data_IF_303451760429
#
_entry.id   IF_303451760429
#
_cell.length_a   1.000
_cell.length_b   1.000
_cell.length_c   1.000
_cell.angle_alpha   90.00
_cell.angle_beta   90.00
_cell.angle_gamma   90.00
#
_symmetry.space_group_name_H-M   'P 1'
#
loop_
_entity.id
_entity.type
_entity.pdbx_description
1 polymer ?
#
# COMPACT_ATOMS: atom_id res chain seq x y z
N UNK A 1 17.44 27.94 -32.67
CA UNK A 1 17.21 26.63 -32.73
C UNK A 1 16.04 25.69 -32.84
N UNK A 2 15.37 25.30 -33.00
CA UNK A 2 14.24 24.96 -33.92
C UNK A 2 13.79 23.70 -32.48
N UNK A 3 12.52 23.99 -32.06
CA UNK A 3 12.06 22.62 -30.91
C UNK A 3 11.24 22.27 -31.90
N UNK A 4 11.79 21.01 -33.00
CA UNK A 4 11.13 19.83 -33.14
C UNK A 4 10.18 19.23 -32.45
N UNK A 5 8.91 18.84 -32.83
CA UNK A 5 7.79 18.29 -32.05
C UNK A 5 7.75 17.05 -31.84
N UNK A 6 9.66 16.06 -31.72
CA UNK A 6 9.61 14.63 -31.57
C UNK A 6 9.53 14.61 -30.18
N UNK A 7 8.77 15.29 -29.28
CA UNK A 7 8.76 14.32 -27.84
C UNK A 7 6.81 14.00 -27.55
N UNK A 8 6.76 13.74 -29.05
CA UNK A 8 5.40 12.96 -28.71
C UNK A 8 5.62 11.61 -28.13
N UNK A 9 5.42 11.09 -26.57
CA UNK A 9 5.39 10.28 -25.94
C UNK A 9 3.86 9.54 -26.42
N UNK A 10 3.86 8.67 -27.27
CA UNK A 10 2.50 7.70 -27.09
C UNK A 10 1.88 7.45 -26.44
N UNK A 11 0.53 7.70 -26.51
CA UNK A 11 -0.58 7.05 -24.89
C UNK A 11 -1.23 6.37 -26.01
N UNK A 12 -1.18 4.77 -25.46
CA UNK A 12 -2.21 3.56 -25.97
C UNK A 12 -3.14 3.00 -24.73
N UNK A 13 -4.06 3.68 -25.10
CA UNK A 13 -4.99 2.89 -23.80
C UNK A 13 -5.76 1.15 -24.62
N UNK A 14 -6.02 0.80 -23.54
CA UNK A 14 -6.86 -0.50 -23.70
C UNK A 14 -7.62 -0.89 -22.91
N UNK A 15 -9.05 -1.74 -22.99
CA UNK A 15 -10.06 -2.07 -22.09
C UNK A 15 -10.07 -3.66 -22.71
N UNK A 16 -10.06 -4.38 -21.73
CA UNK A 16 -10.61 -6.12 -22.24
C UNK A 16 -11.58 -6.38 -21.01
N UNK A 17 -12.59 -7.35 -21.68
CA UNK A 17 -13.34 -7.64 -20.84
C UNK A 17 -13.75 -9.09 -21.20
N UNK A 18 -13.62 -9.77 -20.07
CA UNK A 18 -14.17 -11.57 -20.20
C UNK A 18 -14.69 -12.47 -19.16
N UNK A 19 -15.27 -12.94 -19.12
CA UNK A 19 -15.67 -14.73 -18.43
C UNK A 19 -14.77 -15.24 -18.68
N UNK A 20 -14.00 -16.12 -17.42
CA UNK A 20 -13.02 -17.37 -17.98
C UNK A 20 -14.13 -18.59 -17.80
N UNK A 21 -13.40 -19.63 -17.60
CA UNK A 21 -13.78 -21.47 -17.58
C UNK A 21 -14.55 -21.28 -16.16
N UNK A 22 -14.38 -20.47 -15.15
CA UNK A 22 -15.01 -20.48 -13.60
C UNK A 22 -15.66 -19.48 -13.39
N UNK A 23 -16.53 -18.77 -14.40
CA UNK A 23 -17.73 -18.27 -14.49
C UNK A 23 -16.54 -16.81 -13.71
N UNK A 24 -15.54 -16.65 -13.48
CA UNK A 24 -14.92 -15.54 -12.96
C UNK A 24 -15.48 -14.40 -14.06
N UNK A 25 -15.83 -13.12 -13.72
CA UNK A 25 -15.83 -11.92 -14.35
C UNK A 25 -14.60 -10.87 -14.58
N UNK A 26 -13.91 -11.02 -15.97
CA UNK A 26 -12.48 -10.14 -15.60
C UNK A 26 -13.16 -9.05 -16.36
N UNK A 27 -12.52 -7.78 -15.76
CA UNK A 27 -12.11 -6.37 -16.30
C UNK A 27 -10.85 -5.70 -16.40
N UNK A 28 -10.05 -5.25 -17.79
CA UNK A 28 -8.62 -4.84 -17.50
C UNK A 28 -8.58 -3.49 -18.09
N UNK A 29 -8.35 -2.59 -17.79
CA UNK A 29 -7.87 -1.56 -18.12
C UNK A 29 -6.57 -0.95 -18.16
N UNK A 30 -5.71 -0.91 -19.17
CA UNK A 30 -4.30 -0.68 -19.50
C UNK A 30 -4.30 1.07 -20.00
N UNK A 31 -2.78 1.80 -19.52
CA UNK A 31 -2.37 2.64 -20.34
C UNK A 31 -0.93 2.98 -20.46
N UNK A 32 -0.67 2.25 -21.79
CA UNK A 32 0.53 2.16 -22.37
C UNK A 32 1.52 3.57 -22.60
N UNK A 33 2.20 3.80 -22.04
CA UNK A 33 3.02 5.22 -21.86
C UNK A 33 4.34 5.12 -22.46
N UNK A 34 4.26 5.24 -23.64
CA UNK A 34 5.94 5.57 -25.06
C UNK A 34 7.00 6.18 -23.99
N UNK A 35 7.77 6.59 -23.26
CA UNK A 35 8.91 7.35 -22.98
C UNK A 35 10.21 7.32 -23.44
N UNK A 36 10.20 8.08 -24.97
CA UNK A 36 11.73 7.96 -25.72
C UNK A 36 12.72 8.54 -24.57
N UNK A 37 13.84 7.87 -24.70
CA UNK A 37 15.12 8.00 -25.35
C UNK A 37 15.66 6.56 -25.66
N UNK A 38 14.72 5.42 -24.50
CA UNK A 38 15.73 3.99 -25.00
C UNK A 38 14.66 3.14 -25.60
N UNK A 39 13.64 3.69 -25.96
CA UNK A 39 12.00 2.87 -26.33
C UNK A 39 11.75 1.61 -25.39
N UNK A 40 12.14 1.91 -24.24
CA UNK A 40 11.06 1.60 -23.29
C UNK A 40 9.95 1.96 -22.73
N UNK A 41 8.60 0.40 -22.92
CA UNK A 41 7.83 1.12 -23.03
C UNK A 41 6.97 0.48 -21.13
N UNK A 42 6.48 1.26 -20.78
CA UNK A 42 6.16 0.87 -19.08
C UNK A 42 4.82 1.34 -19.91
N UNK A 43 3.60 0.34 -18.62
CA UNK A 43 2.15 -0.05 -18.84
C UNK A 43 1.91 0.00 -17.17
N UNK A 44 1.28 0.90 -17.19
CA UNK A 44 0.19 1.13 -16.04
C UNK A 44 -0.58 0.22 -16.52
N UNK A 45 -1.23 -0.33 -15.10
CA UNK A 45 -3.01 -1.09 -15.47
C UNK A 45 -3.60 -1.10 -14.50
N UNK A 46 -5.05 -1.74 -14.73
CA UNK A 46 -5.68 -1.70 -13.55
C UNK A 46 -6.39 -2.77 -13.82
N UNK A 47 -6.79 -4.24 -13.12
CA UNK A 47 -7.55 -4.76 -12.67
C UNK A 47 -9.01 -5.14 -12.27
N UNK A 48 -10.23 -5.56 -12.41
CA UNK A 48 -11.02 -5.73 -12.19
C UNK A 48 -11.84 -6.92 -12.31
N UNK A 49 -11.55 -8.17 -10.96
CA UNK A 49 -12.06 -9.60 -10.82
C UNK A 49 -13.82 -9.34 -10.05
N UNK A 50 -14.20 -10.17 -10.70
CA UNK A 50 -15.57 -10.29 -9.49
C UNK A 50 -15.65 -12.42 -9.61
N UNK A 51 -15.34 -12.76 -9.00
CA UNK A 51 -16.04 -14.14 -8.27
C UNK A 51 -16.99 -14.63 -8.04
N UNK A 52 -17.98 -15.92 -7.44
CA UNK A 52 -19.09 -16.37 -7.22
C UNK A 52 -18.11 -17.58 -6.45
N UNK A 53 -18.25 -17.72 -5.00
CA UNK A 53 -17.43 -18.52 -4.33
C UNK A 53 -19.36 -18.85 -3.29
N UNK A 54 -18.89 -20.34 -3.27
CA UNK A 54 -19.97 -20.62 -1.67
C UNK A 54 -20.14 -19.88 -1.03
N UNK A 55 -19.41 -18.65 -0.44
CA UNK A 55 -19.55 -17.84 0.71
C UNK A 55 -20.36 -17.02 0.36
N UNK A 56 -20.28 -16.38 -0.83
CA UNK A 56 -20.85 -14.95 -1.80
C UNK A 56 -19.65 -14.42 -2.90
N UNK A 57 -20.07 -13.57 -3.09
CA UNK A 57 -19.11 -12.65 -4.27
C UNK A 57 -18.22 -12.02 -3.48
N UNK A 58 -16.87 -12.11 -4.25
CA UNK A 58 -15.63 -11.93 -3.94
C UNK A 58 -15.55 -10.79 -5.08
N UNK A 59 -14.70 -9.07 -5.03
CA UNK A 59 -14.76 -8.72 -5.79
C UNK A 59 -13.33 -7.87 -5.61
N UNK A 60 -12.16 -7.95 -6.28
CA UNK A 60 -10.70 -7.66 -6.49
C UNK A 60 -10.77 -6.50 -7.11
N UNK A 61 -9.18 -5.82 -6.55
CA UNK A 61 -8.84 -4.35 -7.27
C UNK A 61 -7.50 -4.55 -7.52
N UNK A 62 -7.01 -5.07 -8.85
CA UNK A 62 -5.47 -4.74 -8.95
C UNK A 62 -4.71 -4.03 -9.62
N UNK A 63 -3.53 -3.05 -8.93
CA UNK A 63 -2.85 -2.42 -10.18
C UNK A 63 -1.50 -2.64 -10.10
N UNK A 64 -1.08 -2.54 -11.16
CA UNK A 64 0.32 -3.01 -11.61
C UNK A 64 0.69 -1.34 -12.27
N UNK A 65 1.37 -0.36 -11.14
CA UNK A 65 1.90 0.39 -10.96
C UNK A 65 3.44 0.54 -10.08
N UNK A 66 4.82 1.29 -10.67
CA UNK A 66 5.59 1.52 -9.74
C UNK A 66 5.08 2.54 -8.70
N UNK A 67 4.49 2.93 -8.60
CA UNK A 67 3.92 4.32 -7.78
C UNK A 67 2.18 4.33 -7.28
N UNK A 68 1.86 4.48 -6.49
CA UNK A 68 0.11 5.14 -6.47
C UNK A 68 0.01 6.10 -5.57
N UNK A 69 -0.07 7.07 -5.88
CA UNK A 69 -0.74 8.06 -5.02
C UNK A 69 -1.87 9.10 -5.30
N UNK A 70 -1.86 8.78 -4.07
CA UNK A 70 -3.78 9.87 -3.15
C UNK A 70 -3.21 10.75 -3.44
N UNK A 71 -3.37 12.13 -4.41
CA UNK A 71 -3.70 13.26 -4.53
C UNK A 71 -4.55 14.11 -4.61
N UNK A 72 -5.24 15.23 -3.24
CA UNK A 72 -6.43 15.99 -3.29
C UNK A 72 -5.98 17.49 -3.65
N UNK A 73 -6.59 17.75 -5.13
CA UNK A 73 -5.72 19.31 -5.35
C UNK A 73 -7.11 20.64 -5.07
N UNK A 74 -8.29 19.78 -4.38
CA UNK A 74 -8.85 20.86 -3.86
C UNK A 74 -8.43 21.80 -2.59
N UNK A 75 -7.35 20.60 -2.17
CA UNK A 75 -7.08 21.51 -0.63
C UNK A 75 -5.72 22.44 -0.22
N UNK A 76 -5.54 22.70 -1.87
CA UNK A 76 -4.19 23.30 -1.98
C UNK A 76 -2.93 22.31 -1.67
N UNK A 77 -2.67 21.59 -1.48
CA UNK A 77 -1.67 20.59 -0.47
C UNK A 77 -1.19 19.72 -1.92
N UNK A 78 -0.31 20.04 -2.48
CA UNK A 78 0.44 18.92 -3.44
C UNK A 78 1.23 18.08 -3.29
N UNK A 79 1.07 17.46 -1.79
CA UNK A 79 1.72 16.28 -1.23
C UNK A 79 1.26 15.20 -0.67
N UNK A 80 1.33 14.14 -1.60
CA UNK A 80 0.56 12.93 -1.68
C UNK A 80 -0.10 12.85 -0.28
N UNK A 81 -1.47 12.23 0.61
CA UNK A 81 -1.90 11.76 1.43
C UNK A 81 -1.83 10.67 1.62
N UNK A 82 -1.42 9.76 0.23
CA UNK A 82 -1.31 8.31 0.40
C UNK A 82 -0.26 8.04 -0.83
N UNK A 83 0.50 7.32 -0.17
CA UNK A 83 1.47 6.67 -1.51
C UNK A 83 2.10 5.27 -1.23
N UNK A 84 1.99 4.37 -2.23
CA UNK A 84 2.30 3.06 -2.12
C UNK A 84 3.59 3.14 -3.20
N UNK A 85 4.72 3.10 -2.70
CA UNK A 85 5.54 2.85 -3.52
C UNK A 85 7.15 1.54 -3.59
N UNK A 86 7.35 0.52 -4.08
CA UNK A 86 7.96 -1.01 -3.79
C UNK A 86 7.21 -1.40 -2.66
N UNK A 87 7.48 -1.79 -1.61
CA UNK A 87 7.22 -2.76 -0.31
C UNK A 87 7.02 -1.39 0.50
N UNK A 88 7.13 -0.20 0.43
CA UNK A 88 6.62 1.17 1.15
C UNK A 88 5.01 1.64 0.98
N UNK A 89 4.42 1.94 1.96
CA UNK A 89 3.55 2.60 2.33
C UNK A 89 3.56 4.00 2.96
N UNK A 90 3.54 5.10 2.37
CA UNK A 90 3.81 6.58 3.15
C UNK A 90 2.59 7.62 3.28
N UNK A 91 2.14 7.78 3.98
CA UNK A 91 1.38 8.46 4.94
C UNK A 91 1.45 9.73 5.92
N UNK A 92 0.60 10.40 5.50
CA UNK A 92 0.85 11.76 6.46
C UNK A 92 0.47 11.96 7.96
N UNK A 93 -0.58 10.97 7.70
CA UNK A 93 -1.24 10.67 9.19
C UNK A 93 -2.41 9.46 9.07
N UNK A 94 -2.60 8.75 9.72
CA UNK A 94 -3.26 7.65 9.54
C UNK A 94 -4.16 7.41 11.03
N UNK A 95 -5.40 7.16 11.01
CA UNK A 95 -6.23 6.92 12.54
C UNK A 95 -6.83 5.61 11.97
N UNK A 96 -6.71 4.65 12.91
CA UNK A 96 -6.78 3.48 12.55
C UNK A 96 -7.57 2.57 13.70
N UNK A 97 -8.73 2.16 14.21
CA UNK A 97 -9.63 1.75 15.10
C UNK A 97 -8.65 0.27 15.77
N UNK A 98 -8.18 -0.21 14.39
CA UNK A 98 -7.09 -1.64 15.36
C UNK A 98 -5.86 -1.54 14.19
N UNK A 99 -4.33 -1.76 15.18
CA UNK A 99 -3.27 -2.04 13.68
C UNK A 99 -2.48 -3.60 14.65
N UNK A 100 -2.85 -4.51 13.52
CA UNK A 100 -2.14 -5.88 13.96
C UNK A 100 -0.60 -5.50 13.14
N UNK A 101 0.67 -5.45 14.01
CA UNK A 101 1.97 -5.10 13.15
C UNK A 101 2.75 -5.97 13.80
N UNK A 102 3.56 -7.15 13.60
CA UNK A 102 4.31 -7.62 14.15
C UNK A 102 5.51 -6.58 14.86
N UNK A 103 6.00 -5.65 14.42
CA UNK A 103 6.75 -4.45 14.41
C UNK A 103 6.51 -3.00 14.36
N UNK A 104 6.57 -2.36 15.69
CA UNK A 104 6.36 -0.84 15.28
C UNK A 104 8.16 -0.40 15.77
N UNK A 105 8.55 0.66 14.71
CA UNK A 105 9.80 1.33 14.80
C UNK A 105 9.52 2.78 15.20
N UNK A 106 9.44 3.60 15.78
CA UNK A 106 9.70 5.04 15.10
C UNK A 106 10.55 5.69 14.73
N UNK A 107 10.48 6.56 13.94
CA UNK A 107 11.63 7.31 13.18
C UNK A 107 12.54 7.88 14.12
N UNK A 108 14.08 7.68 13.24
CA UNK A 108 15.48 7.97 13.67
C UNK A 108 16.32 6.82 14.04
N UNK A 109 17.44 7.49 14.25
CA UNK A 109 18.39 6.36 14.81
C UNK A 109 19.33 7.04 15.72
N UNK A 110 19.23 6.53 16.95
CA UNK A 110 18.46 4.72 17.18
C UNK A 110 16.87 5.82 17.70
N UNK A 111 16.00 4.81 17.04
CA UNK A 111 14.65 4.62 17.03
C UNK A 111 14.12 5.16 18.48
N UNK A 112 13.10 6.01 18.80
CA UNK A 112 12.61 6.94 19.87
C UNK A 112 12.36 5.69 20.72
N UNK A 113 11.01 4.65 20.22
CA UNK A 113 10.49 3.67 20.36
C UNK A 113 10.37 2.37 19.89
N UNK A 114 10.30 1.46 20.09
CA UNK A 114 10.03 0.27 19.56
C UNK A 114 9.50 -0.73 20.10
N UNK A 115 8.41 -1.50 19.27
CA UNK A 115 7.74 -2.96 19.97
C UNK A 115 8.00 -4.02 18.96
N UNK A 116 8.53 -5.07 19.63
CA UNK A 116 9.03 -6.28 18.99
C UNK A 116 8.07 -7.41 19.02
N UNK A 117 8.01 -8.27 18.09
CA UNK A 117 7.01 -9.35 17.91
C UNK A 117 6.71 -9.99 19.26
N UNK A 118 7.71 -10.57 20.07
CA UNK A 118 7.36 -11.06 21.51
C UNK A 118 7.00 -10.13 22.24
N UNK A 119 6.69 -9.03 22.01
CA UNK A 119 5.61 -7.87 22.54
C UNK A 119 6.27 -7.38 23.22
N UNK A 120 7.63 -7.02 23.48
CA UNK A 120 8.47 -5.86 24.02
C UNK A 120 8.34 -4.55 23.48
N UNK A 121 7.83 -3.52 24.23
CA UNK A 121 8.19 -2.09 24.13
C UNK A 121 9.08 -1.90 24.44
N UNK A 122 9.96 -1.05 24.03
CA UNK A 122 11.28 -0.05 24.09
C UNK A 122 10.84 1.11 24.19
N UNK A 123 11.77 1.93 24.58
CA UNK A 123 12.14 3.86 24.41
C UNK A 123 13.43 3.74 24.67
N UNK A 124 14.23 4.12 23.43
CA UNK A 124 15.69 4.86 23.83
C UNK A 124 15.60 6.37 23.65
N UNK A 125 16.32 6.47 24.20
CA UNK A 125 16.42 8.14 24.66
C UNK A 125 18.31 8.16 24.53
N UNK A 126 18.42 9.63 24.18
CA UNK A 126 19.62 10.50 24.22
C UNK A 126 19.62 10.91 25.48
N UNK A 127 20.92 10.33 26.40
CA UNK A 127 21.13 11.50 27.71
C UNK A 127 22.91 11.70 27.01
N UNK A 128 23.31 12.56 28.15
CA UNK A 128 24.52 13.26 28.58
C UNK A 128 25.18 11.83 28.16
N UNK A 129 25.04 11.08 28.61
CA UNK A 129 25.95 10.00 28.37
C UNK A 129 25.92 8.71 27.60
N UNK A 130 25.50 9.41 26.45
CA UNK A 130 24.89 8.32 25.37
C UNK A 130 23.50 7.84 25.03
N UNK A 131 23.35 6.80 24.22
CA UNK A 131 22.09 6.37 24.07
C UNK A 131 21.60 5.05 25.46
N UNK A 132 20.75 5.56 26.09
CA UNK A 132 19.97 4.38 26.98
C UNK A 132 18.53 3.93 26.26
N UNK A 133 18.79 2.90 26.82
CA UNK A 133 17.42 2.33 26.07
C UNK A 133 16.28 2.00 28.32
N UNK A 134 14.89 2.16 27.59
CA UNK A 134 14.04 1.72 28.40
C UNK A 134 13.20 0.62 27.94
N UNK A 135 13.03 -0.20 29.01
CA UNK A 135 12.24 -1.41 29.03
C UNK A 135 10.58 -0.60 29.40
N UNK A 136 9.50 -0.49 28.84
CA UNK A 136 8.13 -0.17 29.03
C UNK A 136 7.21 -1.17 29.69
N UNK A 137 7.15 -1.77 28.90
CA UNK A 137 6.04 -2.97 28.86
C UNK A 137 6.18 -4.47 27.84
N UNK A 138 5.58 -5.36 28.08
CA UNK A 138 5.31 -6.44 27.73
C UNK A 138 3.99 -6.70 27.30
N UNK A 139 3.49 -6.47 26.03
CA UNK A 139 2.09 -6.67 26.07
C UNK A 139 1.95 -8.04 25.62
N UNK A 140 1.16 -9.01 26.34
CA UNK A 140 0.45 -10.36 25.96
C UNK A 140 -0.99 -9.89 25.35
N UNK A 141 -0.49 -10.82 24.71
CA UNK A 141 -1.58 -11.35 24.00
C UNK A 141 -3.03 -11.78 24.89
N UNK A 142 -4.04 -10.95 24.68
CA UNK A 142 -5.37 -11.41 25.49
C UNK A 142 -6.02 -12.57 24.30
N UNK A 143 -5.86 -13.54 25.47
CA UNK A 143 -6.76 -15.13 24.27
C UNK A 143 -8.03 -14.42 24.17
N UNK A 144 -8.48 -14.62 22.76
CA UNK A 144 -10.05 -14.58 22.41
C UNK A 144 -10.99 -16.00 22.77
N UNK A 145 -11.58 -15.71 23.68
CA UNK A 145 -12.45 -16.79 23.85
C UNK A 145 -12.99 -17.53 22.13
N UNK A 146 -13.23 -18.34 22.07
CA UNK A 146 -13.27 -19.05 20.78
C UNK A 146 -14.80 -18.72 20.09
N UNK A 147 -15.04 -18.51 19.08
CA UNK A 147 -16.29 -18.02 17.92
C UNK A 147 -17.24 -18.97 18.94
N UNK A 148 -18.28 -18.27 19.25
CA UNK A 148 -19.40 -19.49 19.78
C UNK A 148 -20.45 -18.92 18.02
N UNK A 149 -20.62 -20.10 17.50
CA UNK A 149 -20.94 -20.57 16.40
C UNK A 149 -22.19 -21.17 17.05
N UNK A 150 -23.17 -20.06 16.73
CA UNK A 150 -25.07 -19.97 17.03
C UNK A 150 -25.40 -21.25 15.81
N UNK A 151 -25.53 -22.31 15.21
CA UNK A 151 -26.55 -23.51 14.60
C UNK A 151 -28.18 -22.87 14.92
N UNK A 152 -28.39 -22.23 14.15
CA UNK A 152 -29.64 -22.17 14.11
C UNK A 152 -30.33 -22.57 13.41
#
# INVERSE_FOLDING_TARGET
>A
MELTEDNASKLQQFSKEWQDANDKWNAMWGVKIEQTKDGKYYVAGLGLSMEDTPDGKISQFLVAADRIAYINPANGNETPGFVMQGDQIIMNEAFLKYLSAPTITSGGNPPAFSLTPDGKLTAKMRISAGISTLYLARLREKSMPPPVIFLA
#
